data_IF_044435213471
#
_entry.id   IF_044435213471
#
_cell.length_a   1.000
_cell.length_b   1.000
_cell.length_c   1.000
_cell.angle_alpha   90.00
_cell.angle_beta   90.00
_cell.angle_gamma   90.00
#
_symmetry.space_group_name_H-M   'P 1'
#
loop_
_entity.id
_entity.type
_entity.pdbx_description
1 polymer ?
#
# COMPACT_ATOMS: atom_id res chain seq x y z
N UNK A 1 0.18 -5.95 16.63
CA UNK A 1 -1.18 -6.07 16.20
C UNK A 1 -1.04 -7.61 15.11
N UNK A 2 -2.19 -8.44 15.40
CA UNK A 2 -2.49 -9.19 14.30
C UNK A 2 -2.59 -8.30 12.80
N UNK A 3 -2.69 -9.65 11.65
CA UNK A 3 -1.99 -9.33 10.63
C UNK A 3 -3.41 -8.94 9.77
N UNK A 4 -4.34 -10.24 10.23
CA UNK A 4 -5.51 -9.56 9.92
C UNK A 4 -6.36 -8.52 9.69
N UNK A 5 -5.86 -7.84 11.52
CA UNK A 5 -6.92 -6.78 11.78
C UNK A 5 -6.22 -5.61 11.67
N UNK A 6 -5.15 -5.44 11.00
CA UNK A 6 -4.17 -4.62 9.90
C UNK A 6 -4.68 -4.64 8.90
N UNK A 7 -5.59 -6.05 7.65
CA UNK A 7 -5.78 -6.33 6.53
C UNK A 7 -7.51 -4.98 6.92
N UNK A 8 -8.01 -5.45 7.90
CA UNK A 8 -9.14 -5.29 8.02
C UNK A 8 -9.10 -3.69 8.08
N UNK A 9 -8.34 -3.41 8.73
CA UNK A 9 -8.42 -2.06 8.58
C UNK A 9 -7.89 -0.94 7.41
N UNK A 10 -7.23 -1.92 6.42
CA UNK A 10 -6.78 -0.97 4.99
C UNK A 10 -8.60 -0.98 4.52
N UNK A 11 -8.60 -2.28 4.44
CA UNK A 11 -10.08 -2.44 3.87
C UNK A 11 -10.97 -1.69 4.38
N UNK A 12 -11.50 -1.18 5.48
CA UNK A 12 -11.82 -0.43 5.84
C UNK A 12 -11.42 1.38 5.32
N UNK A 13 -9.96 1.72 5.16
CA UNK A 13 -9.24 2.77 5.08
C UNK A 13 -10.25 3.06 3.16
N UNK A 14 -9.76 2.06 2.25
CA UNK A 14 -9.80 2.15 0.82
C UNK A 14 -11.35 2.16 0.68
N UNK A 15 -12.39 1.59 1.56
CA UNK A 15 -13.58 1.01 1.01
C UNK A 15 -14.57 2.86 1.23
N UNK A 16 -13.71 3.65 2.24
CA UNK A 16 -14.06 5.03 2.87
C UNK A 16 -13.55 5.94 2.10
N UNK A 17 -11.87 5.88 1.29
CA UNK A 17 -11.81 6.44 0.07
C UNK A 17 -12.00 6.00 -1.52
N UNK A 18 -13.10 5.35 -1.53
CA UNK A 18 -13.76 5.18 -2.56
C UNK A 18 -14.99 6.58 -3.17
N UNK A 19 -15.24 7.06 -1.55
CA UNK A 19 -16.07 8.24 -2.01
C UNK A 19 -15.50 8.97 -2.24
N UNK A 20 -13.96 9.37 -2.05
CA UNK A 20 -13.27 10.74 -2.76
C UNK A 20 -12.69 9.76 -4.56
N UNK A 21 -13.13 9.05 -4.58
CA UNK A 21 -12.74 8.45 -5.79
C UNK A 21 -11.64 8.16 -6.00
N UNK A 22 -10.82 7.59 -5.31
CA UNK A 22 -9.68 6.39 -5.15
C UNK A 22 -10.14 5.31 -5.01
N UNK A 23 -9.77 4.30 -6.28
CA UNK A 23 -10.63 2.81 -6.49
C UNK A 23 -9.10 2.28 -6.39
N UNK A 24 -9.04 1.20 -5.38
CA UNK A 24 -8.22 0.04 -4.92
C UNK A 24 -9.07 -1.11 -5.80
N UNK A 25 -8.22 -2.20 -6.60
CA UNK A 25 -9.09 -2.99 -7.16
C UNK A 25 -8.69 -4.16 -5.94
N UNK A 26 -7.34 -4.40 -5.46
CA UNK A 26 -6.69 -5.51 -4.61
C UNK A 26 -5.93 -5.17 -3.87
N UNK A 27 -5.49 -5.68 -2.62
CA UNK A 27 -4.51 -4.74 -1.81
C UNK A 27 -4.02 -6.50 -1.21
N UNK A 28 -2.95 -6.13 -0.62
CA UNK A 28 -2.55 -7.48 -0.11
C UNK A 28 -1.03 -6.89 1.11
N UNK A 29 -0.71 -7.75 2.05
CA UNK A 29 0.77 -7.76 2.63
C UNK A 29 1.40 -8.58 2.29
N UNK A 30 3.23 -8.18 2.17
CA UNK A 30 4.13 -9.54 2.14
C UNK A 30 5.15 -9.23 3.17
N UNK A 31 5.99 -10.42 3.85
CA UNK A 31 7.32 -9.75 4.63
C UNK A 31 7.85 -9.01 3.82
N UNK A 32 8.52 -7.87 4.24
CA UNK A 32 9.42 -6.92 3.64
C UNK A 32 10.90 -7.36 3.70
N UNK A 33 11.24 -8.58 5.28
CA UNK A 33 12.45 -8.82 4.85
C UNK A 33 11.96 -10.31 5.94
N UNK A 34 11.85 -11.25 4.77
CA UNK A 34 11.60 -12.37 5.29
C UNK A 34 12.61 -13.04 6.54
N UNK A 35 12.20 -13.63 7.75
CA UNK A 35 13.41 -14.03 8.66
C UNK A 35 14.22 -13.35 9.14
N UNK A 36 14.38 -11.68 8.63
CA UNK A 36 15.38 -11.14 9.45
C UNK A 36 14.29 -9.68 10.03
N UNK A 37 13.34 -9.24 9.78
CA UNK A 37 12.32 -8.53 10.72
C UNK A 37 10.89 -8.92 10.60
N UNK A 38 10.84 -9.18 12.14
CA UNK A 38 9.23 -10.08 12.37
C UNK A 38 8.33 -8.24 11.77
N UNK A 39 6.86 -8.77 11.76
CA UNK A 39 6.08 -7.74 11.47
C UNK A 39 6.70 -6.44 10.66
N UNK A 40 7.04 -6.89 9.67
CA UNK A 40 7.48 -5.54 8.97
C UNK A 40 7.03 -6.14 7.81
N UNK A 41 6.01 -5.24 6.71
CA UNK A 41 5.32 -5.60 5.76
C UNK A 41 5.35 -4.31 4.56
N UNK A 42 5.07 -5.13 3.57
CA UNK A 42 5.31 -4.21 2.04
C UNK A 42 3.57 -4.04 1.83
N UNK A 43 3.15 -3.14 1.35
CA UNK A 43 1.51 -3.14 1.24
C UNK A 43 2.06 -2.94 -0.17
N UNK A 44 1.40 -4.16 -0.92
CA UNK A 44 0.98 -3.91 -2.70
C UNK A 44 -0.28 -3.63 -2.91
N UNK A 45 -0.42 -2.61 -3.66
CA UNK A 45 -2.32 -2.17 -3.87
C UNK A 45 -2.05 -2.05 -6.04
N UNK A 46 -3.15 -2.84 -6.40
CA UNK A 46 -3.44 -2.90 -7.59
C UNK A 46 -4.34 -2.01 -8.25
N UNK A 47 -3.69 -1.19 -9.44
CA UNK A 47 -4.62 -0.28 -10.16
C UNK A 47 -5.25 0.86 -9.20
N UNK A 48 -4.49 1.52 -8.70
CA UNK A 48 -5.22 2.63 -7.86
C UNK A 48 -5.74 3.59 -9.09
N UNK A 49 -6.84 4.25 -9.03
CA UNK A 49 -7.81 4.99 -10.11
C UNK A 49 -7.54 6.31 -9.22
N UNK A 50 -6.73 7.03 -9.69
CA UNK A 50 -6.53 8.34 -8.83
C UNK A 50 -6.99 9.28 -10.24
N UNK A 51 -7.68 10.58 -9.33
CA UNK A 51 -8.55 11.43 -10.06
C UNK A 51 -7.36 12.29 -10.67
N UNK A 52 -7.41 12.92 -11.75
CA UNK A 52 -6.14 13.81 -12.52
C UNK A 52 -4.68 12.95 -12.37
N UNK A 53 -4.32 11.33 -12.15
CA UNK A 53 -3.01 11.36 -12.26
C UNK A 53 -3.02 10.00 -12.98
N UNK A 54 -1.94 10.07 -13.57
CA UNK A 54 -1.58 8.74 -14.24
C UNK A 54 -0.05 8.59 -14.09
N UNK A 55 0.77 8.95 -12.92
CA UNK A 55 1.79 8.76 -12.43
C UNK A 55 1.58 7.85 -11.46
N UNK A 56 2.48 6.89 -11.74
CA UNK A 56 3.11 5.83 -10.77
C UNK A 56 3.34 6.19 -8.92
N UNK A 57 4.14 7.27 -9.36
CA UNK A 57 4.80 7.80 -7.80
C UNK A 57 3.42 8.88 -7.13
N UNK A 58 2.39 9.40 -8.20
CA UNK A 58 1.65 10.18 -7.21
C UNK A 58 0.39 9.25 -6.73
N UNK A 59 0.13 8.33 -7.62
CA UNK A 59 -0.69 6.77 -7.02
C UNK A 59 0.30 6.20 -5.84
N UNK A 60 1.41 6.54 -5.60
CA UNK A 60 2.22 5.86 -4.35
C UNK A 60 1.57 6.52 -3.14
N UNK A 61 2.08 8.08 -3.45
CA UNK A 61 2.11 9.26 -2.64
C UNK A 61 0.39 9.51 -2.18
N UNK A 62 -0.41 8.86 -3.19
CA UNK A 62 -2.02 8.96 -2.35
C UNK A 62 -2.21 8.00 -1.91
N UNK A 63 -1.46 6.74 -2.11
CA UNK A 63 -1.42 5.41 -1.21
C UNK A 63 -1.22 5.96 0.37
N UNK A 64 -0.38 6.53 0.55
CA UNK A 64 0.57 7.10 1.67
C UNK A 64 -0.15 7.98 2.35
N UNK A 65 -0.72 8.87 1.92
CA UNK A 65 -1.91 9.97 2.38
C UNK A 65 -2.55 9.04 3.03
N UNK A 66 -3.25 8.70 2.52
CA UNK A 66 -4.47 7.35 2.72
C UNK A 66 -3.61 6.64 3.96
N UNK A 67 -3.16 6.17 4.15
CA UNK A 67 -2.36 5.51 5.07
C UNK A 67 -2.10 6.75 6.20
N UNK A 68 -1.76 7.63 6.20
CA UNK A 68 -1.85 8.61 7.03
C UNK A 68 -2.65 9.09 8.00
N UNK A 69 -3.81 9.00 6.78
CA UNK A 69 -5.44 10.00 7.59
C UNK A 69 -5.99 8.38 7.83
N UNK A 70 -6.00 7.74 7.75
CA UNK A 70 -7.03 6.46 8.32
C UNK A 70 -5.92 5.55 9.32
N UNK A 71 -5.23 4.98 9.10
CA UNK A 71 -4.18 4.41 10.45
C UNK A 71 -3.82 5.51 11.14
N UNK A 72 -3.60 4.73 12.37
CA UNK A 72 -2.74 4.94 13.63
C UNK A 72 -1.50 5.34 13.26
N UNK A 73 -0.37 5.75 14.25
CA UNK A 73 0.98 5.66 14.14
C UNK A 73 1.59 4.08 14.43
N UNK A 74 0.39 3.42 15.13
CA UNK A 74 1.37 2.25 15.25
C UNK A 74 1.04 0.90 14.46
N UNK A 75 -0.10 0.99 13.95
CA UNK A 75 -0.76 0.43 12.50
C UNK A 75 -0.01 0.55 11.47
N UNK A 76 1.07 1.80 11.16
CA UNK A 76 1.75 2.67 10.23
C UNK A 76 2.94 1.92 10.31
N UNK A 77 3.49 1.20 11.62
CA UNK A 77 4.94 1.23 12.04
C UNK A 77 5.37 -0.29 11.46
N UNK A 78 3.57 -0.89 11.02
CA UNK A 78 4.45 -2.38 10.59
C UNK A 78 3.90 -2.48 8.65
N UNK A 79 4.11 -1.36 8.48
CA UNK A 79 4.07 -0.61 6.85
C UNK A 79 5.71 -0.09 7.09
N UNK A 80 6.22 -0.81 5.61
CA UNK A 80 7.23 -0.43 5.64
C UNK A 80 7.80 0.31 4.29
N UNK A 81 7.20 -0.29 3.13
CA UNK A 81 6.71 0.24 1.67
C UNK A 81 5.61 0.29 0.97
N UNK A 82 4.61 1.00 0.43
CA UNK A 82 3.91 0.49 -0.76
C UNK A 82 4.79 0.55 -1.92
N UNK A 83 3.92 -0.42 -2.61
CA UNK A 83 4.23 -0.82 -4.29
C UNK A 83 2.82 -0.80 -4.88
N UNK A 84 2.67 -0.02 -5.99
CA UNK A 84 1.48 0.47 -6.63
C UNK A 84 1.55 -0.41 -8.00
N UNK A 85 0.62 -1.27 -8.20
CA UNK A 85 0.49 -1.99 -9.62
C UNK A 85 -0.47 -1.01 -10.86
N UNK A 86 0.26 -1.15 -11.78
CA UNK A 86 -0.43 -0.64 -12.73
C UNK A 86 -2.06 -1.32 -12.98
N UNK A 87 -1.54 -2.73 -12.92
CA UNK A 87 -3.04 -3.20 -13.33
C UNK A 87 -3.65 -4.54 -12.12
N UNK A 88 -4.45 -5.22 -11.45
CA UNK A 88 -4.85 -6.24 -10.77
C UNK A 88 -4.03 -7.46 -11.36
N UNK A 89 -3.59 -7.92 -13.06
CA UNK A 89 -3.39 -8.84 -13.19
C UNK A 89 -1.49 -8.70 -12.72
N UNK A 90 -1.04 -7.76 -12.91
CA UNK A 90 0.48 -8.04 -12.46
C UNK A 90 0.49 -8.05 -10.98
N UNK A 91 -0.12 -7.52 -10.09
CA UNK A 91 -0.51 -7.60 -8.68
C UNK A 91 -0.89 -9.34 -8.38
N UNK A 92 -1.86 -9.73 -9.07
CA UNK A 92 -1.87 -11.24 -8.55
C UNK A 92 -0.54 -11.96 -9.50
N UNK A 93 0.23 -11.77 -10.43
CA UNK A 93 1.24 -12.10 -11.04
C UNK A 93 2.55 -12.13 -9.61
N UNK A 94 2.73 -10.98 -9.62
CA UNK A 94 3.73 -10.45 -8.50
C UNK A 94 3.59 -11.44 -6.95
N UNK A 95 1.84 -11.26 -6.51
CA UNK A 95 1.51 -11.75 -5.30
C UNK A 95 1.96 -13.67 -4.95
N UNK A 96 1.79 -14.29 -6.26
CA UNK A 96 1.88 -15.30 -6.75
C UNK A 96 3.51 -15.67 -6.70
N UNK A 97 4.06 -15.09 -6.65
CA UNK A 97 5.25 -15.22 -6.52
C UNK A 97 6.10 -14.23 -4.81
N UNK A 98 5.14 -14.46 -4.03
CA UNK A 98 5.34 -13.47 -2.97
C UNK A 98 6.29 -12.49 -2.81
N UNK A 99 6.02 -11.61 -4.16
CA UNK A 99 6.03 -10.32 -4.27
C UNK A 99 8.49 -10.22 -4.57
N UNK A 100 8.56 -11.65 -5.07
CA UNK A 100 10.17 -11.47 -5.12
C UNK A 100 10.32 -10.18 -6.77
N UNK A 101 11.41 -9.68 -6.11
CA UNK A 101 12.07 -8.27 -6.91
C UNK A 101 12.87 -8.70 -8.14
N UNK A 102 12.66 -9.93 -8.36
CA UNK A 102 13.17 -10.16 -10.16
C UNK A 102 12.61 -9.53 -11.48
N UNK A 103 11.20 -8.97 -11.12
CA UNK A 103 10.56 -8.29 -12.29
C UNK A 103 9.72 -7.86 -11.82
N UNK A 104 9.09 -6.75 -12.81
CA UNK A 104 7.86 -6.19 -12.65
C UNK A 104 7.91 -4.45 -12.32
N UNK A 105 7.15 -3.83 -13.62
CA UNK A 105 6.59 -2.46 -13.35
C UNK A 105 6.06 -2.46 -12.34
N UNK A 106 6.24 -2.04 -11.19
CA UNK A 106 5.51 -1.42 -9.84
C UNK A 106 6.43 0.23 -9.81
N UNK A 107 5.74 0.79 -8.87
CA UNK A 107 6.12 1.86 -8.20
C UNK A 107 6.62 1.06 -6.84
N UNK A 108 7.38 1.93 -6.15
CA UNK A 108 7.62 1.58 -4.72
C UNK A 108 8.05 2.78 -4.18
N UNK A 109 7.25 3.40 -3.31
CA UNK A 109 7.66 4.50 -1.96
C UNK A 109 7.54 4.11 -0.48
N UNK A 110 8.84 4.64 0.43
CA UNK A 110 9.22 3.92 1.56
C UNK A 110 8.11 4.45 2.25
N UNK A 111 7.40 4.04 3.75
CA UNK A 111 6.32 4.88 4.44
C UNK A 111 7.40 5.29 4.90
N UNK A 112 8.00 6.80 4.84
CA UNK A 112 8.67 7.47 6.04
C UNK A 112 7.59 8.44 7.12
N UNK A 113 7.65 7.77 8.45
CA UNK A 113 7.53 7.21 9.40
C UNK A 113 7.79 8.90 10.15
N UNK A 114 8.32 9.59 9.89
CA UNK A 114 9.02 11.06 10.04
C UNK A 114 8.44 12.12 9.51
N UNK A 115 8.11 11.80 8.20
CA UNK A 115 7.24 12.60 7.49
C UNK A 115 5.77 13.16 8.24
N UNK A 116 6.15 14.49 8.66
CA UNK A 116 4.55 15.04 8.61
C UNK A 116 4.07 15.50 7.53
N UNK A 117 2.83 14.77 7.04
CA UNK A 117 1.65 15.04 6.10
C UNK A 117 1.03 16.17 6.14
N UNK A 118 0.52 16.99 5.88
CA UNK A 118 -0.48 17.95 5.53
C UNK A 118 -1.51 16.90 5.39
N UNK A 119 -3.09 16.85 6.08
CA UNK A 119 -3.96 15.99 6.00
C UNK A 119 -4.61 16.76 4.92
N UNK A 120 -5.06 16.66 3.93
CA UNK A 120 -5.88 17.67 3.38
C UNK A 120 -7.42 17.01 3.52
#
# INVERSE_FOLDING_TARGET
MDIQALLDTLDKAFKEERQNGLVVDRFGLAPAYPGMIEHSYILGVSSPSVPNSSDCTDKSDTIIDVLFARLTTEQRRYIDRVRVYDSADEYERHAKCNFDNSYYGYCESPLNLTQTRAIA
#
